data_IF_289140151024
#
_entry.id   IF_289140151024
#
_cell.length_a   1.000
_cell.length_b   1.000
_cell.length_c   1.000
_cell.angle_alpha   90.00
_cell.angle_beta   90.00
_cell.angle_gamma   90.00
#
_symmetry.space_group_name_H-M   'P 1'
#
loop_
_entity.id
_entity.type
_entity.pdbx_description
1 polymer ?
#
# COMPACT_ATOMS: atom_id res chain seq x y z
N UNK A 1 6.76 -17.04 -9.14
CA UNK A 1 5.75 -16.62 -8.69
C UNK A 1 5.94 -15.88 -7.31
N UNK A 2 6.59 -16.86 -6.66
CA UNK A 2 6.60 -17.06 -5.02
C UNK A 2 7.50 -15.70 -4.62
N UNK A 3 8.29 -15.06 -5.43
CA UNK A 3 9.12 -14.05 -4.97
C UNK A 3 8.48 -12.62 -5.57
N UNK A 4 7.61 -12.78 -6.31
CA UNK A 4 6.62 -11.26 -6.21
C UNK A 4 5.61 -11.34 -5.31
N UNK A 5 4.83 -12.48 -4.79
CA UNK A 5 4.27 -11.91 -3.69
C UNK A 5 4.64 -11.75 -2.38
N UNK A 6 5.94 -12.37 -2.22
CA UNK A 6 6.96 -11.80 -1.19
C UNK A 6 7.32 -10.56 -0.68
N UNK A 7 7.61 -9.41 -2.44
CA UNK A 7 7.48 -8.34 -2.22
C UNK A 7 6.52 -7.77 -1.60
N UNK A 8 5.19 -8.06 -1.92
CA UNK A 8 4.21 -6.82 -1.21
C UNK A 8 4.08 -7.30 0.37
N UNK A 9 4.20 -8.68 0.91
CA UNK A 9 4.51 -8.95 2.45
C UNK A 9 5.96 -8.20 2.92
N UNK A 10 6.78 -7.76 2.10
CA UNK A 10 7.83 -6.92 2.60
C UNK A 10 7.69 -5.13 2.68
N UNK A 11 6.50 -5.14 1.79
CA UNK A 11 6.21 -3.50 1.73
C UNK A 11 5.37 -3.39 3.05
N UNK A 12 4.41 -4.73 3.33
CA UNK A 12 3.54 -4.69 4.44
C UNK A 12 4.25 -4.37 5.89
N UNK A 13 5.37 -5.74 6.00
CA UNK A 13 5.92 -5.53 7.09
C UNK A 13 7.21 -3.99 7.21
N UNK A 14 7.43 -3.71 6.22
CA UNK A 14 8.33 -2.51 6.08
C UNK A 14 7.42 -1.10 5.08
N UNK A 15 6.48 -0.76 5.76
CA UNK A 15 5.93 0.27 4.91
C UNK A 15 6.79 1.38 4.42
N UNK A 16 6.86 1.69 3.39
CA UNK A 16 7.66 3.34 3.26
C UNK A 16 6.93 4.41 3.86
N UNK A 17 8.00 5.25 4.17
CA UNK A 17 7.16 6.27 5.20
C UNK A 17 7.41 7.87 3.80
N UNK A 18 8.35 7.34 2.59
CA UNK A 18 8.32 8.77 1.92
C UNK A 18 8.43 8.29 0.70
N UNK A 19 7.72 9.27 -0.28
CA UNK A 19 7.38 8.88 -1.77
C UNK A 19 8.03 10.37 -2.40
N UNK A 20 8.83 10.27 -3.15
CA UNK A 20 8.99 11.02 -3.75
C UNK A 20 9.36 12.60 -3.33
N UNK A 21 9.84 12.07 -1.87
CA UNK A 21 10.23 13.91 -0.68
C UNK A 21 9.17 14.08 0.14
N UNK A 22 8.03 13.13 -0.47
CA UNK A 22 6.55 13.53 0.64
C UNK A 22 6.51 12.34 1.44
N UNK A 23 6.46 13.22 2.81
CA UNK A 23 5.48 11.61 3.78
C UNK A 23 4.74 11.04 3.58
N UNK A 24 4.52 9.78 3.76
CA UNK A 24 3.36 8.54 3.44
C UNK A 24 2.67 9.36 4.93
N UNK A 25 1.44 9.91 5.00
CA UNK A 25 0.47 9.92 5.83
C UNK A 25 -0.25 8.53 6.38
N UNK A 26 -0.65 7.80 5.17
CA UNK A 26 -1.76 6.37 5.07
C UNK A 26 -0.74 5.02 4.50
N UNK A 27 -1.11 4.14 4.94
CA UNK A 27 -1.14 2.66 5.01
C UNK A 27 -2.30 2.28 4.87
N UNK A 28 -3.17 1.85 3.44
CA UNK A 28 -4.09 0.92 3.36
C UNK A 28 -4.08 -0.24 3.13
N UNK A 29 -3.97 -0.95 3.76
CA UNK A 29 -4.04 -2.58 3.49
C UNK A 29 -5.06 -3.41 3.36
N UNK A 30 -5.96 -3.11 1.69
CA UNK A 30 -7.12 -4.04 1.43
C UNK A 30 -7.19 -5.26 1.51
N UNK A 31 -6.21 -6.07 2.09
CA UNK A 31 -6.10 -7.68 2.58
C UNK A 31 -6.60 -7.74 3.89
N UNK A 32 -6.06 -6.74 5.06
CA UNK A 32 -6.45 -6.52 6.28
C UNK A 32 -7.50 -5.90 6.51
N UNK A 33 -8.05 -5.59 5.28
CA UNK A 33 -9.18 -4.39 5.75
C UNK A 33 -8.18 -3.19 6.72
N UNK A 34 -6.99 -3.15 6.81
CA UNK A 34 -6.87 -1.69 7.27
C UNK A 34 -6.48 -0.51 7.11
N UNK A 35 -6.69 0.75 7.44
CA UNK A 35 -5.97 1.43 7.54
C UNK A 35 -5.37 2.09 8.38
N UNK A 36 -3.96 2.48 8.42
CA UNK A 36 -2.92 2.80 8.72
C UNK A 36 -2.64 4.67 8.85
N UNK A 37 -2.48 5.02 9.60
CA UNK A 37 -2.03 6.68 9.89
C UNK A 37 -0.55 6.02 10.37
N UNK A 38 0.36 6.37 9.50
CA UNK A 38 1.64 6.62 9.79
C UNK A 38 2.16 7.44 10.75
N UNK A 39 1.92 8.30 10.89
CA UNK A 39 2.13 9.64 11.87
C UNK A 39 1.87 9.10 12.99
N UNK A 40 0.23 8.99 13.72
CA UNK A 40 0.02 8.94 14.66
C UNK A 40 -0.01 7.14 15.63
N UNK A 41 -0.10 6.42 14.40
CA UNK A 41 -0.27 4.94 14.61
C UNK A 41 -1.28 4.42 14.96
N UNK A 42 -2.23 4.93 14.56
CA UNK A 42 -3.74 5.04 14.63
C UNK A 42 -4.28 4.14 13.20
N UNK A 43 -5.07 2.69 13.67
CA UNK A 43 -5.99 2.07 13.11
C UNK A 43 -7.21 2.22 12.96
N UNK A 44 -7.22 1.85 11.65
CA UNK A 44 -9.31 2.15 11.11
C UNK A 44 -9.51 0.87 10.72
N UNK A 45 -10.39 -0.32 10.55
CA UNK A 45 -10.75 -1.44 10.10
C UNK A 45 -11.89 -0.63 8.80
N UNK A 46 -11.39 -0.99 7.28
CA UNK A 46 -11.96 -0.73 6.08
C UNK A 46 -13.25 -1.65 5.65
N UNK A 47 -14.75 -0.77 5.43
CA UNK A 47 -15.83 -1.85 5.45
C UNK A 47 -15.82 -2.04 3.60
N UNK A 48 -14.87 -2.75 3.13
CA UNK A 48 -15.05 -2.59 1.82
C UNK A 48 -14.29 -4.04 1.32
N UNK A 49 -14.48 -4.57 -0.06
CA UNK A 49 -14.23 -6.22 -0.22
C UNK A 49 -12.49 -6.17 0.11
N UNK A 50 -12.24 -7.62 0.70
CA UNK A 50 -10.89 -7.75 0.90
C UNK A 50 -9.91 -8.18 -0.87
N UNK A 51 -8.96 -7.53 -1.09
CA UNK A 51 -7.83 -7.49 -1.92
C UNK A 51 -6.87 -7.92 -1.46
N UNK A 52 -5.40 -8.36 -2.68
CA UNK A 52 -4.28 -8.09 -2.42
C UNK A 52 -3.81 -7.00 -2.75
N UNK A 53 -4.04 -5.83 -2.28
CA UNK A 53 -4.19 -4.46 -2.67
C UNK A 53 -3.09 -3.54 -1.21
N UNK A 54 -1.81 -2.57 -1.94
CA UNK A 54 -1.57 -1.80 -0.63
C UNK A 54 -1.99 -0.52 -1.20
N UNK A 55 -2.23 0.31 -0.77
CA UNK A 55 -2.06 1.85 -1.20
C UNK A 55 -1.53 2.67 -0.32
N UNK A 56 -0.75 3.67 -0.16
CA UNK A 56 0.21 4.68 0.64
C UNK A 56 -0.39 5.72 -0.15
N UNK A 57 -0.76 6.70 0.60
CA UNK A 57 -1.23 8.14 0.88
C UNK A 57 -0.19 9.09 1.33
N UNK A 58 0.43 9.75 0.69
CA UNK A 58 1.22 11.15 1.33
C UNK A 58 0.33 12.60 1.68
N UNK A 59 1.48 12.46 2.22
CA UNK A 59 0.56 14.58 2.62
C UNK A 59 0.52 15.50 1.60
N UNK A 60 1.49 14.93 0.25
CA UNK A 60 1.13 16.31 -1.02
C UNK A 60 -0.20 15.74 -1.53
N UNK A 61 -0.81 14.68 -1.18
CA UNK A 61 -2.02 14.05 -1.68
C UNK A 61 -1.77 13.09 -3.21
N UNK A 62 -0.59 13.04 -3.27
CA UNK A 62 0.02 11.62 -3.97
C UNK A 62 -0.30 10.72 -3.79
N UNK A 63 -0.62 9.46 -4.61
CA UNK A 63 -1.54 7.87 -4.26
C UNK A 63 -0.28 6.94 -5.13
N UNK A 64 -0.46 6.19 -4.27
CA UNK A 64 0.59 4.88 -5.04
C UNK A 64 0.21 3.23 -4.25
N UNK A 65 -0.49 2.78 -5.37
CA UNK A 65 -0.93 1.47 -4.90
C UNK A 65 0.14 0.20 -5.73
N UNK A 66 0.24 -0.66 -5.00
CA UNK A 66 1.23 -1.54 -5.16
C UNK A 66 -0.13 -2.80 -5.20
N UNK A 67 0.05 -4.00 -6.47
CA UNK A 67 -0.77 -5.38 -6.71
C UNK A 67 0.13 -6.23 -7.06
N UNK A 68 0.35 -7.57 -6.64
CA UNK A 68 0.94 -8.57 -7.83
C UNK A 68 -0.15 -8.90 -8.42
N UNK A 69 0.26 -9.40 -9.97
CA UNK A 69 -0.10 -10.11 -11.01
C UNK A 69 -0.71 -11.29 -10.11
N UNK A 70 -1.86 -12.07 -10.74
CA UNK A 70 -2.39 -13.47 -9.92
C UNK A 70 -2.08 -14.36 -11.27
N UNK A 71 -1.62 -14.00 -12.07
CA UNK A 71 -1.04 -14.98 -13.51
C UNK A 71 -0.15 -14.98 -13.93
N UNK A 72 0.81 -13.77 -13.57
CA UNK A 72 1.79 -13.02 -14.46
C UNK A 72 3.22 -13.16 -13.22
N UNK A 73 4.71 -13.47 -13.00
CA UNK A 73 5.32 -13.28 -11.77
C UNK A 73 5.59 -11.47 -12.45
N UNK A 74 4.52 -10.68 -12.19
CA UNK A 74 4.56 -9.64 -12.22
C UNK A 74 4.05 -8.31 -10.91
N UNK A 75 4.74 -7.34 -10.39
CA UNK A 75 4.25 -6.47 -9.87
C UNK A 75 3.84 -5.37 -10.78
N UNK A 76 2.23 -4.51 -10.17
CA UNK A 76 2.16 -3.41 -11.05
C UNK A 76 1.55 -2.16 -9.83
N UNK A 77 2.41 -1.42 -10.27
CA UNK A 77 2.28 -0.34 -9.40
C UNK A 77 1.21 0.90 -10.26
N UNK A 78 0.14 1.95 -9.79
CA UNK A 78 -0.15 2.68 -10.05
C UNK A 78 0.03 4.19 -9.41
N UNK A 79 0.26 5.00 -9.83
CA UNK A 79 0.60 6.19 -9.25
C UNK A 79 -0.73 7.50 -9.59
N UNK A 80 -1.88 7.98 -8.86
CA UNK A 80 -1.94 8.87 -8.60
C UNK A 80 -1.31 10.29 -8.40
N UNK A 81 -1.38 11.46 -9.41
CA UNK A 81 -0.49 12.18 -8.52
C UNK A 81 -1.49 13.55 -8.29
N UNK A 82 -1.64 14.77 -7.94
CA UNK A 82 -2.20 15.82 -7.95
C UNK A 82 -1.59 17.12 -8.63
#
# INVERSE_FOLDING_TARGET
AAQIQQMLVEYRNNPMKEILGSKVAYDCDYESSIKKNIITGEETTMDIPKSNVLIYHTEDGTKVCVRPSGTEPKIKFYFGVK
#
